data_IF_019108068958
#
_entry.id   IF_019108068958
#
_cell.length_a   1.000
_cell.length_b   1.000
_cell.length_c   1.000
_cell.angle_alpha   90.00
_cell.angle_beta   90.00
_cell.angle_gamma   90.00
#
_symmetry.space_group_name_H-M   'P 1'
#
loop_
_entity.id
_entity.type
_entity.pdbx_description
1 polymer ?
#
# COMPACT_ATOMS: atom_id res chain seq x y z
N UNK A 1 13.22 -44.25 84.38
CA UNK A 1 12.22 -43.90 84.51
C UNK A 1 11.30 -43.83 82.91
N UNK A 2 10.55 -44.97 83.02
CA UNK A 2 9.13 -44.71 81.86
C UNK A 2 8.24 -43.22 82.08
N UNK A 3 7.20 -43.19 81.62
CA UNK A 3 6.58 -43.17 80.49
C UNK A 3 6.67 -42.85 79.29
N UNK A 4 6.21 -43.57 77.71
CA UNK A 4 5.32 -44.34 77.13
C UNK A 4 4.16 -42.99 76.97
N UNK A 5 3.57 -42.93 75.88
CA UNK A 5 2.17 -43.14 75.27
C UNK A 5 2.25 -43.42 73.62
N UNK A 6 1.68 -44.70 73.12
CA UNK A 6 1.47 -44.85 71.78
C UNK A 6 0.05 -44.24 71.16
N UNK A 7 -0.20 -43.78 70.22
CA UNK A 7 -1.37 -44.55 69.62
C UNK A 7 -1.49 -44.33 67.53
N UNK A 8 -1.15 -45.13 67.15
CA UNK A 8 -1.80 -45.75 65.53
C UNK A 8 -1.88 -44.33 64.41
N UNK A 9 -1.54 -44.62 63.62
CA UNK A 9 -2.28 -45.28 62.23
C UNK A 9 -1.10 -45.47 60.81
N UNK A 10 -2.30 -46.22 60.18
CA UNK A 10 -2.05 -46.78 59.19
C UNK A 10 -2.01 -46.20 57.72
N UNK A 11 -1.36 -46.74 56.53
CA UNK A 11 -1.66 -46.40 55.09
C UNK A 11 -0.99 -45.32 54.75
N UNK A 12 -0.53 -45.47 53.32
CA UNK A 12 -0.59 -46.34 52.43
C UNK A 12 0.02 -45.77 51.04
N UNK A 13 1.29 -46.38 50.24
CA UNK A 13 1.49 -45.66 49.24
C UNK A 13 0.68 -46.00 48.07
N UNK A 14 -0.23 -45.17 47.07
CA UNK A 14 -0.40 -45.28 46.07
C UNK A 14 0.97 -44.59 44.50
N UNK A 15 1.17 -45.32 44.23
CA UNK A 15 1.73 -44.88 42.81
C UNK A 15 0.64 -44.52 41.72
N UNK A 16 0.20 -43.56 41.61
CA UNK A 16 -0.57 -42.91 40.09
C UNK A 16 0.61 -42.98 38.58
N UNK A 17 0.44 -43.81 37.94
CA UNK A 17 0.97 -43.86 36.53
C UNK A 17 -0.19 -42.66 36.04
N UNK A 18 0.89 -42.11 35.22
CA UNK A 18 -0.09 -40.95 34.80
C UNK A 18 0.17 -41.43 33.23
N UNK A 19 -1.00 -41.98 32.51
CA UNK A 19 -1.24 -41.84 31.35
C UNK A 19 -1.29 -40.36 30.22
N UNK A 20 -0.16 -40.32 29.91
CA UNK A 20 -0.30 -39.29 28.89
C UNK A 20 -1.20 -39.58 27.54
N UNK A 21 -2.52 -39.38 27.67
CA UNK A 21 -3.51 -38.88 26.47
C UNK A 21 -2.93 -38.17 25.18
N UNK A 22 -2.14 -38.30 24.11
CA UNK A 22 -2.28 -37.54 22.59
C UNK A 22 -3.52 -37.45 22.59
N UNK A 23 -3.95 -36.07 22.87
CA UNK A 23 -4.81 -35.80 22.06
C UNK A 23 -4.63 -35.19 20.41
N UNK A 24 -5.21 -35.62 19.98
CA UNK A 24 -5.55 -35.26 18.44
C UNK A 24 -5.67 -33.73 18.45
N UNK A 25 -4.72 -33.02 17.72
CA UNK A 25 -5.33 -31.17 17.81
C UNK A 25 -6.33 -31.11 17.31
N UNK A 26 -6.87 -30.21 17.96
CA UNK A 26 -8.47 -29.45 17.53
C UNK A 26 -7.94 -28.75 16.43
N UNK A 27 -8.74 -29.30 15.51
CA UNK A 27 -8.42 -28.54 13.63
C UNK A 27 -9.05 -26.81 14.63
N UNK A 28 -8.04 -26.06 14.27
CA UNK A 28 -8.52 -24.73 14.97
C UNK A 28 -9.92 -24.59 14.52
N UNK A 29 -10.57 -23.32 15.13
CA UNK A 29 -12.26 -22.89 14.97
C UNK A 29 -12.22 -22.11 13.88
N UNK A 30 -12.85 -22.54 12.16
CA UNK A 30 -12.87 -21.51 11.18
C UNK A 30 -13.30 -20.22 11.55
N UNK A 31 -12.30 -19.38 11.03
CA UNK A 31 -12.29 -17.97 11.36
C UNK A 31 -14.27 -17.24 10.78
N UNK A 32 -14.04 -16.05 11.66
CA UNK A 32 -16.13 -15.93 11.76
C UNK A 32 -15.71 -15.65 9.81
N UNK A 33 -17.05 -15.88 9.24
CA UNK A 33 -16.93 -15.07 8.16
C UNK A 33 -16.99 -13.64 8.15
N UNK A 34 -16.60 -13.20 7.03
CA UNK A 34 -16.04 -11.82 6.26
C UNK A 34 -17.58 -11.17 6.31
N UNK A 35 -17.75 -9.82 7.07
CA UNK A 35 -19.85 -9.61 6.78
C UNK A 35 -20.02 -9.18 5.65
N UNK A 36 -21.33 -9.59 5.04
CA UNK A 36 -21.55 -9.19 4.19
C UNK A 36 -22.49 -8.16 3.96
N UNK A 37 -22.74 -7.70 4.35
CA UNK A 37 -22.92 -5.78 4.65
C UNK A 37 -22.44 -4.98 4.88
N UNK A 38 -22.36 -3.78 4.45
CA UNK A 38 -21.73 -2.62 5.34
C UNK A 38 -21.75 -2.65 6.50
N UNK A 39 -20.63 -2.00 7.28
CA UNK A 39 -20.68 -1.82 8.53
C UNK A 39 -21.30 -0.76 8.66
N UNK A 40 -22.34 0.05 9.94
CA UNK A 40 -23.10 1.04 9.86
C UNK A 40 -22.68 1.98 10.43
N UNK A 41 -20.90 2.00 11.21
CA UNK A 41 -20.02 3.01 11.12
C UNK A 41 -18.88 2.86 11.01
N UNK A 42 -17.96 3.80 10.53
CA UNK A 42 -16.46 3.51 10.59
C UNK A 42 -15.92 3.26 11.73
N UNK A 43 -15.16 2.38 12.61
CA UNK A 43 -14.96 1.88 13.42
C UNK A 43 -13.45 2.12 13.97
N UNK A 44 -12.70 3.19 13.32
CA UNK A 44 -11.29 3.45 13.56
C UNK A 44 -10.89 5.06 13.46
N UNK A 45 -10.00 5.89 14.37
CA UNK A 45 -9.91 6.76 14.38
C UNK A 45 -8.49 7.29 13.26
N UNK A 46 -8.72 6.34 12.20
CA UNK A 46 -7.85 6.71 11.25
C UNK A 46 -8.20 6.57 10.00
N UNK A 47 -8.19 7.96 9.12
CA UNK A 47 -8.46 7.63 7.77
C UNK A 47 -7.92 6.29 6.62
N UNK A 48 -9.13 5.74 6.21
CA UNK A 48 -9.01 4.69 5.00
C UNK A 48 -8.19 3.18 5.80
N UNK A 49 -7.85 3.55 6.79
CA UNK A 49 -6.87 2.46 7.90
C UNK A 49 -7.81 1.43 8.78
N UNK A 50 -8.73 1.12 8.06
CA UNK A 50 -9.54 0.47 8.84
C UNK A 50 -10.51 -0.66 7.81
N UNK A 51 -10.21 -2.00 8.41
CA UNK A 51 -10.95 -3.25 7.69
C UNK A 51 -12.23 -4.07 8.57
N UNK A 52 -12.96 -4.49 8.69
CA UNK A 52 -13.85 -5.42 9.88
C UNK A 52 -13.17 -6.66 10.34
N UNK A 53 -12.54 -7.23 9.58
CA UNK A 53 -12.03 -8.35 9.64
C UNK A 53 -10.45 -8.29 8.66
N UNK A 54 -9.36 -8.70 8.97
CA UNK A 54 -8.33 -9.07 8.01
C UNK A 54 -8.79 -10.46 7.29
N UNK A 55 -8.10 -10.38 6.14
CA UNK A 55 -8.69 -11.53 5.16
C UNK A 55 -7.98 -12.56 5.12
N UNK A 56 -8.17 -13.48 5.36
CA UNK A 56 -7.70 -15.27 5.13
C UNK A 56 -7.79 -15.28 3.46
N UNK A 57 -6.91 -15.06 2.80
CA UNK A 57 -7.06 -15.58 1.70
C UNK A 57 -5.84 -15.73 1.08
N UNK A 58 -5.17 -16.34 0.00
CA UNK A 58 -4.22 -16.75 -0.31
C UNK A 58 -3.84 -15.65 -1.69
N UNK A 59 -2.32 -14.75 -0.80
CA UNK A 59 -1.65 -13.66 -1.66
C UNK A 59 -2.19 -12.34 -0.89
N UNK A 60 -2.90 -12.39 -0.14
CA UNK A 60 -3.00 -10.98 0.70
C UNK A 60 -2.04 -10.48 1.44
N UNK A 61 -0.84 -10.96 1.37
CA UNK A 61 0.37 -10.17 2.12
C UNK A 61 0.94 -10.02 0.82
N UNK A 62 0.46 -10.17 -0.29
CA UNK A 62 1.30 -9.50 -1.85
C UNK A 62 0.68 -8.97 -3.13
N UNK A 63 -0.87 -8.77 -2.25
CA UNK A 63 -1.95 -8.17 -2.91
C UNK A 63 -3.03 -7.20 -2.02
N UNK A 64 -3.27 -6.23 -2.40
CA UNK A 64 -4.85 -5.79 -1.31
C UNK A 64 -6.11 -6.49 -2.09
N UNK A 65 -6.01 -7.09 -3.39
CA UNK A 65 -6.95 -7.86 -3.83
C UNK A 65 -6.80 -9.03 -4.50
N UNK A 66 -6.15 -10.13 -4.14
CA UNK A 66 -5.64 -11.17 -5.03
C UNK A 66 -6.62 -11.93 -5.82
N UNK A 67 -6.50 -12.73 -6.89
CA UNK A 67 -7.57 -13.45 -7.56
C UNK A 67 -8.38 -12.27 -8.42
N UNK A 68 -9.67 -13.13 -8.71
CA UNK A 68 -11.04 -12.72 -9.88
C UNK A 68 -11.62 -12.51 -8.87
N UNK A 69 -12.38 -11.69 -7.96
CA UNK A 69 -13.50 -11.39 -7.62
C UNK A 69 -14.83 -11.71 -8.62
N UNK A 70 -16.21 -12.13 -8.04
CA UNK A 70 -17.37 -11.61 -8.85
C UNK A 70 -18.10 -10.52 -8.94
N UNK A 71 -17.65 -9.91 -7.36
CA UNK A 71 -18.65 -8.48 -6.91
C UNK A 71 -17.73 -7.63 -5.98
N UNK A 72 -17.67 -6.47 -6.22
CA UNK A 72 -17.26 -5.09 -5.08
C UNK A 72 -18.01 -4.31 -4.37
N UNK A 73 -18.75 -4.88 -3.10
CA UNK A 73 -19.62 -3.42 -2.71
C UNK A 73 -18.63 -2.64 -1.89
N UNK A 74 -19.09 -1.41 -2.02
CA UNK A 74 -18.66 0.05 -1.70
C UNK A 74 -19.36 0.23 -0.97
N UNK A 75 -18.56 0.87 0.65
CA UNK A 75 -19.55 1.22 1.18
C UNK A 75 -18.76 2.42 1.49
N UNK A 76 -19.50 3.95 1.93
CA UNK A 76 -19.38 5.55 1.97
C UNK A 76 -19.61 5.98 3.20
N UNK A 77 -18.70 6.56 4.34
CA UNK A 77 -18.50 6.96 5.27
C UNK A 77 -17.81 8.34 5.14
N UNK A 78 -18.97 9.79 5.14
CA UNK A 78 -18.22 11.34 4.68
C UNK A 78 -18.05 11.20 6.23
N UNK A 79 -17.24 12.34 6.50
CA UNK A 79 -16.53 12.90 7.33
C UNK A 79 -15.96 13.81 7.50
N UNK A 80 -14.46 13.96 8.40
CA UNK A 80 -13.44 15.07 8.10
C UNK A 80 -12.32 14.28 8.97
N UNK A 81 -11.13 15.01 8.38
CA UNK A 81 -10.35 14.06 7.86
C UNK A 81 -9.36 14.49 9.64
N UNK A 82 -9.59 15.76 9.87
CA UNK A 82 -9.36 16.23 11.55
C UNK A 82 -10.22 15.61 12.32
N UNK A 83 -11.04 14.63 12.25
CA UNK A 83 -11.80 14.11 13.68
C UNK A 83 -12.36 12.92 13.54
N UNK A 84 -11.70 11.84 12.41
CA UNK A 84 -12.30 10.53 11.78
C UNK A 84 -12.43 9.91 13.41
N UNK A 85 -13.78 9.04 12.71
CA UNK A 85 -14.29 7.99 13.80
C UNK A 85 -15.51 8.11 14.51
N UNK A 86 -16.65 6.94 13.71
CA UNK A 86 -17.43 6.99 13.76
C UNK A 86 -18.57 7.38 13.52
N UNK A 87 -18.09 7.71 11.94
CA UNK A 87 -19.03 8.58 11.14
C UNK A 87 -20.09 7.34 10.30
N UNK A 88 -21.21 7.64 10.21
CA UNK A 88 -22.02 6.94 9.68
C UNK A 88 -22.11 6.19 8.41
N UNK A 89 -22.81 5.28 8.33
CA UNK A 89 -22.83 4.51 6.33
C UNK A 89 -23.83 5.65 6.32
N UNK A 90 -23.54 6.87 4.90
CA UNK A 90 -24.18 7.25 4.10
C UNK A 90 -24.71 6.36 3.11
N UNK A 91 -24.22 5.45 2.66
CA UNK A 91 -24.48 4.53 1.59
C UNK A 91 -23.59 3.41 0.80
N UNK A 92 -24.10 3.14 -0.05
CA UNK A 92 -23.34 1.44 -0.87
C UNK A 92 -23.82 1.54 -1.96
N UNK A 93 -22.87 0.92 -2.82
CA UNK A 93 -22.86 0.37 -3.76
C UNK A 93 -22.30 -0.58 -4.84
N UNK A 94 -23.03 -1.40 -4.96
CA UNK A 94 -22.30 -2.99 -6.02
C UNK A 94 -22.52 -2.78 -7.23
N UNK A 95 -21.24 -3.59 -7.33
CA UNK A 95 -20.45 -3.16 -8.96
C UNK A 95 -19.72 -4.56 -9.23
N UNK A 96 -20.96 -5.60 -9.84
CA UNK A 96 -20.71 -7.08 -10.29
C UNK A 96 -19.73 -6.65 -11.22
N UNK A 97 -19.93 -6.21 -12.51
CA UNK A 97 -19.05 -6.41 -13.60
C UNK A 97 -18.08 -5.14 -13.84
N UNK A 98 -17.60 -4.82 -12.71
CA UNK A 98 -16.32 -4.02 -12.66
C UNK A 98 -15.77 -4.07 -11.23
N UNK A 99 -16.01 -5.47 -10.58
CA UNK A 99 -14.99 -5.80 -9.59
C UNK A 99 -13.79 -6.33 -10.18
N UNK A 100 -13.91 -7.22 -11.29
CA UNK A 100 -12.54 -7.46 -12.01
C UNK A 100 -11.66 -6.38 -12.17
N UNK A 101 -11.78 -5.30 -13.20
CA UNK A 101 -11.31 -4.25 -13.42
C UNK A 101 -10.88 -3.68 -11.72
N UNK A 102 -11.77 -3.93 -11.24
CA UNK A 102 -10.89 -2.76 -10.03
C UNK A 102 -10.49 -3.58 -9.15
N UNK A 103 -10.05 -5.17 -9.11
CA UNK A 103 -9.33 -6.07 -8.16
C UNK A 103 -8.46 -6.14 -8.96
N UNK A 104 -7.77 -6.11 -10.12
CA UNK A 104 -7.03 -6.65 -11.55
C UNK A 104 -6.34 -4.10 -10.90
N UNK A 105 -6.67 -3.32 -11.41
CA UNK A 105 -5.44 -2.18 -10.92
C UNK A 105 -4.97 -2.16 -9.42
N UNK A 106 -5.90 -2.29 -8.25
CA UNK A 106 -6.00 -2.38 -6.67
C UNK A 106 -4.64 -3.53 -6.67
N UNK A 107 -4.58 -4.38 -7.56
CA UNK A 107 -3.59 -6.08 -7.41
C UNK A 107 -2.26 -5.55 -8.00
N UNK A 108 -2.16 -4.36 -8.49
CA UNK A 108 -1.11 -3.75 -9.07
C UNK A 108 -0.11 -2.76 -7.95
N UNK A 109 -0.99 -2.25 -7.22
CA UNK A 109 -0.85 -1.16 -6.23
C UNK A 109 0.71 -1.89 -5.32
N UNK A 110 1.51 -0.98 -5.30
CA UNK A 110 3.10 -1.38 -4.86
C UNK A 110 2.31 -1.41 -3.02
N UNK A 111 2.50 -2.50 -2.10
CA UNK A 111 1.75 -2.79 -0.76
C UNK A 111 3.14 -3.11 0.22
N UNK A 112 3.17 -2.98 1.39
CA UNK A 112 4.18 -3.05 2.13
C UNK A 112 3.47 -3.33 3.80
N UNK A 113 4.18 -3.95 4.78
CA UNK A 113 4.07 -4.19 5.75
C UNK A 113 4.59 -3.66 6.78
N UNK A 114 6.04 -2.83 6.12
CA UNK A 114 6.67 -2.05 6.83
C UNK A 114 5.88 -0.52 7.08
N UNK A 115 5.82 0.29 8.30
CA UNK A 115 5.85 1.26 8.66
C UNK A 115 6.44 2.09 7.88
N UNK A 116 5.99 2.63 6.93
CA UNK A 116 6.34 3.56 6.21
C UNK A 116 5.70 5.00 6.62
N UNK A 117 6.07 6.35 7.56
CA UNK A 117 5.51 7.66 7.47
C UNK A 117 5.79 8.09 5.87
N UNK A 118 4.81 8.76 5.89
CA UNK A 118 4.46 9.56 4.68
C UNK A 118 4.68 11.37 5.22
N UNK A 119 5.69 11.72 4.90
CA UNK A 119 5.30 13.58 5.62
C UNK A 119 4.23 14.22 4.68
N UNK A 120 2.59 14.63 4.73
CA UNK A 120 1.60 14.88 4.54
C UNK A 120 1.02 16.32 5.27
N UNK A 121 0.60 17.13 4.66
CA UNK A 121 0.16 18.20 4.56
C UNK A 121 -1.11 18.20 5.94
N UNK A 122 -1.30 18.88 7.08
CA UNK A 122 -2.25 18.65 8.07
C UNK A 122 -3.28 19.59 7.99
N UNK A 123 -3.96 19.71 6.64
CA UNK A 123 -4.62 21.09 6.51
C UNK A 123 -6.09 19.99 6.57
N UNK A 124 -6.99 20.52 7.53
CA UNK A 124 -8.68 20.10 8.18
C UNK A 124 -9.06 20.22 6.81
N UNK A 125 -9.78 19.19 6.73
CA UNK A 125 -11.21 19.23 5.14
C UNK A 125 -12.50 17.94 5.50
N UNK A 126 -12.80 18.05 4.23
CA UNK A 126 -13.62 16.88 4.35
C UNK A 126 -12.96 15.98 3.82
N UNK A 127 -13.68 14.63 3.81
CA UNK A 127 -13.26 13.48 3.72
C UNK A 127 -13.95 12.13 3.56
N UNK A 128 -13.96 11.16 3.11
CA UNK A 128 -14.93 10.06 3.08
C UNK A 128 -14.20 8.49 3.51
N UNK A 129 -14.35 8.45 4.40
CA UNK A 129 -13.65 6.59 4.64
C UNK A 129 -14.59 5.64 3.60
N UNK A 130 -13.80 4.56 3.24
CA UNK A 130 -14.90 3.85 2.25
C UNK A 130 -14.25 2.15 2.13
N UNK A 131 -14.97 1.53 2.66
CA UNK A 131 -14.66 0.29 2.82
C UNK A 131 -15.57 -0.79 1.13
N UNK A 132 -14.50 -1.57 0.97
CA UNK A 132 -14.82 -2.13 -0.27
C UNK A 132 -14.98 -3.75 -0.12
N UNK A 133 -15.87 -4.32 0.12
CA UNK A 133 -15.97 -5.97 0.20
C UNK A 133 -15.73 -6.35 -1.17
N UNK A 134 -14.77 -7.27 -1.80
CA UNK A 134 -14.64 -7.90 -2.53
C UNK A 134 -14.82 -9.51 -2.56
N UNK A 135 -16.17 -9.91 -3.21
CA UNK A 135 -16.38 -11.16 -2.82
C UNK A 135 -15.88 -12.48 -4.41
N UNK A 136 -15.94 -13.90 -3.54
CA UNK A 136 -15.57 -14.85 -4.60
C UNK A 136 -16.24 -15.85 -4.84
N UNK A 137 -16.23 -16.46 -6.26
CA UNK A 137 -17.38 -17.85 -6.83
C UNK A 137 -16.83 -18.74 -5.62
N UNK A 138 -15.97 -18.92 -4.68
CA UNK A 138 -15.90 -20.19 -3.74
C UNK A 138 -16.82 -19.38 -2.49
N UNK A 139 -17.28 -18.37 -2.28
CA UNK A 139 -17.86 -17.56 -1.03
C UNK A 139 -17.28 -17.35 -0.36
N UNK A 140 -15.90 -17.28 -0.32
CA UNK A 140 -14.66 -16.36 0.12
C UNK A 140 -14.81 -14.59 0.08
N UNK A 141 -14.66 -13.71 0.68
CA UNK A 141 -14.43 -12.42 0.63
C UNK A 141 -13.24 -11.72 1.29
N UNK A 142 -12.67 -10.47 1.03
CA UNK A 142 -12.16 -9.74 1.34
C UNK A 142 -12.66 -8.29 1.59
N UNK A 143 -12.12 -7.40 2.76
CA UNK A 143 -12.36 -5.95 2.67
C UNK A 143 -11.21 -5.11 2.26
N UNK A 144 -11.36 -4.04 1.83
CA UNK A 144 -9.97 -2.93 1.47
C UNK A 144 -11.03 -1.69 2.14
N UNK A 145 -10.02 -1.27 2.80
CA UNK A 145 -10.19 -0.19 3.64
C UNK A 145 -9.29 1.16 2.86
N UNK A 146 -9.99 2.19 2.39
CA UNK A 146 -9.50 3.67 1.71
C UNK A 146 -10.02 4.33 2.17
N UNK A 147 -9.71 5.84 1.47
CA UNK A 147 -10.06 7.11 1.74
C UNK A 147 -10.00 8.18 0.44
N UNK A 148 -10.85 9.32 0.20
CA UNK A 148 -10.59 10.51 -0.01
C UNK A 148 -10.77 11.29 0.96
N UNK A 149 -9.20 12.65 0.70
CA UNK A 149 -9.16 13.65 1.21
C UNK A 149 -8.48 14.68 0.64
N UNK A 150 -8.58 16.03 1.58
CA UNK A 150 -7.55 16.81 0.75
C UNK A 150 -6.16 16.87 0.70
N UNK A 151 -5.36 16.10 1.57
CA UNK A 151 -4.29 15.75 1.61
C UNK A 151 -3.50 15.02 0.62
N UNK A 152 -4.37 14.13 0.13
CA UNK A 152 -3.69 12.88 -1.02
C UNK A 152 -3.12 12.09 -0.18
N UNK A 153 -2.87 12.10 0.86
CA UNK A 153 -1.98 11.33 2.22
C UNK A 153 -2.59 9.86 2.71
N UNK A 154 -3.93 9.45 2.28
CA UNK A 154 -4.30 8.05 2.70
C UNK A 154 -3.94 6.91 1.94
N UNK A 155 -3.79 5.79 2.90
CA UNK A 155 -3.55 4.73 2.36
C UNK A 155 -4.81 3.55 2.20
N UNK A 156 -4.23 2.43 1.44
CA UNK A 156 -5.32 2.15 1.43
C UNK A 156 -4.86 0.24 1.83
N UNK A 157 -5.51 -0.55 2.64
CA UNK A 157 -5.17 -1.55 3.36
C UNK A 157 -6.43 -2.55 3.10
N UNK A 158 -5.82 -4.23 3.36
CA UNK A 158 -7.21 -5.47 3.28
C UNK A 158 -6.39 -6.02 4.45
N UNK A 159 -6.08 -4.85 5.64
CA UNK A 159 -5.85 -5.46 6.95
C UNK A 159 -4.67 -6.44 7.05
N UNK A 160 -3.78 -6.54 6.19
CA UNK A 160 -2.46 -7.43 6.04
C UNK A 160 -1.35 -6.60 5.76
N UNK A 161 -1.72 -5.49 4.88
CA UNK A 161 -0.72 -5.13 3.64
C UNK A 161 -1.23 -3.71 3.66
N UNK A 162 -0.44 -2.72 3.53
CA UNK A 162 -0.92 -1.42 2.72
C UNK A 162 -0.54 -1.00 1.66
N UNK A 163 -0.89 0.27 1.10
CA UNK A 163 -0.51 0.70 -0.07
C UNK A 163 -0.43 2.23 -0.07
N UNK A 164 0.89 2.67 -0.09
CA UNK A 164 0.57 4.46 0.13
C UNK A 164 -0.08 5.12 -1.30
N UNK A 165 -0.66 4.30 -2.45
CA UNK A 165 -0.95 4.97 -3.50
C UNK A 165 -2.33 5.35 -3.06
N UNK A 166 -2.53 6.90 -3.53
CA UNK A 166 -3.66 7.52 -2.53
C UNK A 166 -5.06 7.00 -4.40
N UNK A 167 -5.61 6.18 -4.13
CA UNK A 167 -6.72 6.07 -5.51
C UNK A 167 -8.11 6.28 -4.41
N UNK A 168 -8.20 7.39 -3.56
CA UNK A 168 -9.36 7.91 -3.14
C UNK A 168 -10.65 8.36 -4.23
N UNK A 169 -10.12 9.09 -4.95
CA UNK A 169 -10.84 10.09 -6.58
C UNK A 169 -10.96 8.82 -7.12
N UNK A 170 -10.67 7.55 -7.35
CA UNK A 170 -10.72 6.55 -8.14
C UNK A 170 -12.20 5.69 -7.62
N UNK A 171 -11.75 5.60 -5.75
CA UNK A 171 -13.03 5.15 -5.28
C UNK A 171 -13.94 5.75 -5.55
N UNK A 172 -14.06 7.20 -4.80
CA UNK A 172 -15.22 8.20 -5.39
C UNK A 172 -16.02 7.90 -6.29
N UNK A 173 -15.18 7.97 -7.87
CA UNK A 173 -15.95 7.61 -8.77
C UNK A 173 -16.83 6.38 -9.23
N UNK A 174 -15.91 5.35 -8.59
CA UNK A 174 -16.51 3.87 -8.63
C UNK A 174 -18.03 4.30 -7.99
N UNK A 175 -17.97 4.45 -6.81
CA UNK A 175 -19.21 4.53 -5.57
C UNK A 175 -20.34 6.13 -6.39
N UNK A 176 -20.18 7.17 -7.05
CA UNK A 176 -21.12 7.74 -7.29
C UNK A 176 -21.34 7.30 -8.98
N UNK A 177 -20.62 6.75 -9.81
CA UNK A 177 -20.95 6.49 -10.86
C UNK A 177 -21.36 4.78 -11.34
N UNK A 178 -21.10 4.20 -10.49
CA UNK A 178 -21.18 2.69 -11.30
C UNK A 178 -20.06 2.08 -11.82
N UNK A 179 -19.25 2.78 -12.01
CA UNK A 179 -17.98 2.44 -13.20
C UNK A 179 -16.91 2.96 -12.53
N UNK A 180 -15.87 1.37 -12.36
CA UNK A 180 -14.35 1.99 -12.09
C UNK A 180 -13.58 1.92 -13.23
N UNK A 181 -12.63 3.25 -12.44
CA UNK A 181 -11.12 3.57 -13.09
C UNK A 181 -10.31 3.78 -12.44
N UNK A 182 -9.08 3.34 -12.59
CA UNK A 182 -7.98 3.90 -11.61
C UNK A 182 -7.49 5.28 -12.55
N UNK A 183 -7.75 6.16 -11.78
CA UNK A 183 -7.48 8.00 -12.75
C UNK A 183 -6.17 8.18 -12.32
N UNK A 184 -5.83 8.29 -13.56
CA UNK A 184 -4.03 8.62 -13.69
C UNK A 184 -3.61 10.08 -13.81
N UNK A 185 -2.63 10.11 -13.27
CA UNK A 185 -1.94 11.73 -13.38
C UNK A 185 -2.48 12.58 -14.95
N UNK A 186 -2.63 13.59 -15.17
CA UNK A 186 -2.99 14.43 -16.13
C UNK A 186 -1.61 14.47 -16.92
N UNK A 187 -0.65 15.19 -15.92
CA UNK A 187 1.16 15.00 -16.73
C UNK A 187 1.72 13.87 -16.32
N UNK A 188 1.95 12.78 -17.48
CA UNK A 188 2.74 11.66 -17.62
C UNK A 188 4.46 12.10 -16.42
N UNK A 189 4.69 13.04 -16.38
CA UNK A 189 5.59 13.22 -15.20
C UNK A 189 5.34 13.47 -13.91
N UNK A 190 3.65 13.42 -13.69
CA UNK A 190 3.62 13.25 -11.93
C UNK A 190 3.59 12.37 -11.89
N UNK A 191 4.10 11.96 -10.22
CA UNK A 191 4.40 10.30 -9.71
C UNK A 191 2.96 9.34 -9.89
N UNK A 192 2.97 8.52 -10.48
CA UNK A 192 1.94 7.54 -10.76
C UNK A 192 1.32 6.82 -9.43
N UNK A 193 0.79 6.17 -9.55
CA UNK A 193 0.43 5.29 -8.16
C UNK A 193 1.33 4.37 -7.77
N UNK A 194 2.26 4.03 -8.59
CA UNK A 194 3.24 2.90 -8.55
C UNK A 194 2.45 1.44 -8.76
N UNK A 195 3.28 0.48 -8.67
CA UNK A 195 3.52 -0.96 -9.14
C UNK A 195 3.71 -1.99 -8.06
N UNK A 196 3.71 -3.08 -8.02
CA UNK A 196 3.51 -3.95 -7.59
C UNK A 196 5.28 -4.45 -7.73
N UNK A 197 5.70 -4.79 -6.73
CA UNK A 197 7.27 -5.49 -6.83
C UNK A 197 7.93 -3.91 -6.21
N UNK A 198 7.82 -3.06 -6.50
CA UNK A 198 8.14 -1.83 -5.62
C UNK A 198 8.89 -1.54 -4.05
N UNK A 199 8.17 -2.74 -3.37
CA UNK A 199 8.45 -2.93 -1.94
C UNK A 199 10.00 -3.91 -2.03
N UNK A 200 9.94 -4.80 -3.19
CA UNK A 200 11.31 -5.62 -2.60
C UNK A 200 12.45 -4.77 -3.81
N UNK A 201 12.14 -4.18 -4.74
CA UNK A 201 12.83 -3.70 -6.19
C UNK A 201 13.04 -1.90 -6.05
N UNK A 202 13.91 -0.96 -6.54
CA UNK A 202 13.44 0.07 -6.62
C UNK A 202 12.75 0.51 -8.05
N UNK A 203 13.28 -0.64 -8.95
CA UNK A 203 12.68 -0.72 -10.26
C UNK A 203 11.79 -2.55 -10.41
N UNK A 204 10.84 -2.93 -10.68
CA UNK A 204 10.39 -4.08 -11.21
C UNK A 204 10.92 -5.04 -12.17
N UNK A 205 11.01 -5.95 -12.42
CA UNK A 205 11.80 -6.57 -13.75
C UNK A 205 10.41 -6.32 -14.77
N UNK A 206 11.35 -6.57 -16.00
CA UNK A 206 10.70 -6.20 -17.25
C UNK A 206 10.05 -5.24 -17.66
N UNK A 207 10.36 -3.95 -17.13
CA UNK A 207 10.59 -2.57 -18.25
C UNK A 207 10.83 -2.22 -19.03
N UNK A 208 10.16 -2.00 -20.46
CA UNK A 208 10.40 -2.03 -21.69
C UNK A 208 10.62 -0.82 -22.23
N UNK A 209 10.20 0.70 -21.28
CA UNK A 209 10.54 1.87 -21.44
C UNK A 209 10.65 2.04 -20.62
N UNK A 210 11.37 3.93 -20.45
CA UNK A 210 11.65 4.58 -19.13
C UNK A 210 11.41 6.26 -19.76
N UNK A 211 10.23 7.07 -19.48
CA UNK A 211 10.28 8.31 -19.40
C UNK A 211 10.61 9.01 -18.46
N UNK A 212 11.85 9.84 -18.88
CA UNK A 212 12.99 10.68 -17.51
C UNK A 212 12.14 12.21 -18.25
N UNK A 213 11.40 12.46 -16.77
CA UNK A 213 11.06 13.93 -16.50
C UNK A 213 12.35 14.43 -15.74
N UNK A 214 12.35 15.88 -15.95
CA UNK A 214 13.00 16.96 -15.03
C UNK A 214 12.17 18.22 -14.68
N UNK A 215 11.90 18.05 -13.20
CA UNK A 215 10.94 19.35 -12.76
C UNK A 215 11.76 20.78 -13.09
N UNK A 216 11.02 21.65 -13.33
CA UNK A 216 11.60 22.79 -14.42
C UNK A 216 11.47 23.67 -13.07
N UNK A 217 12.62 24.48 -13.06
CA UNK A 217 12.57 25.52 -11.76
C UNK A 217 11.38 26.08 -11.84
N UNK A 218 10.78 26.02 -10.51
CA UNK A 218 9.11 26.94 -10.67
C UNK A 218 9.05 28.26 -10.46
N UNK A 219 8.67 29.27 -11.52
CA UNK A 219 9.41 30.60 -11.60
C UNK A 219 7.95 30.77 -11.73
N UNK A 220 6.56 30.01 -11.92
CA UNK A 220 5.67 30.42 -12.45
C UNK A 220 4.32 29.91 -11.61
N UNK A 221 3.13 30.18 -11.51
CA UNK A 221 1.87 29.31 -10.58
C UNK A 221 1.47 28.52 -11.61
N UNK A 222 1.33 28.67 -12.88
CA UNK A 222 0.57 27.43 -13.37
C UNK A 222 1.45 26.53 -13.72
N UNK A 223 1.18 25.44 -13.59
CA UNK A 223 1.55 24.21 -13.83
C UNK A 223 1.72 24.01 -15.14
N UNK A 224 2.67 23.81 -16.28
CA UNK A 224 3.04 23.31 -17.77
C UNK A 224 2.83 22.22 -16.87
N UNK A 225 3.02 21.35 -18.08
CA UNK A 225 3.61 19.77 -18.08
C UNK A 225 4.85 19.58 -17.90
N UNK A 226 5.66 19.00 -17.29
CA UNK A 226 6.75 19.18 -17.42
C UNK A 226 7.41 18.09 -18.58
N UNK A 227 8.45 18.64 -19.99
CA UNK A 227 8.81 17.89 -20.83
C UNK A 227 9.29 16.27 -20.34
N UNK A 228 9.07 15.56 -20.74
CA UNK A 228 9.63 14.09 -20.48
C UNK A 228 10.70 13.41 -21.59
N UNK A 229 11.62 12.74 -21.96
CA UNK A 229 12.36 12.10 -22.73
C UNK A 229 11.87 10.52 -22.59
N UNK A 230 11.26 10.12 -23.49
CA UNK A 230 11.17 8.45 -23.53
C UNK A 230 12.34 7.89 -24.44
N UNK A 231 12.64 6.86 -23.39
CA UNK A 231 13.98 5.97 -24.18
C UNK A 231 13.46 4.41 -24.04
N UNK A 232 13.91 3.96 -25.26
CA UNK A 232 13.61 2.77 -25.41
C UNK A 232 13.85 1.18 -24.38
N UNK A 233 13.63 0.10 -24.88
CA UNK A 233 13.85 -0.87 -24.29
C UNK A 233 15.22 -1.14 -23.08
N UNK A 234 16.06 -0.87 -24.07
CA UNK A 234 17.47 -1.48 -23.67
C UNK A 234 17.91 -0.11 -22.52
N UNK A 235 17.31 0.88 -22.81
CA UNK A 235 17.64 1.91 -22.00
C UNK A 235 16.99 1.71 -20.23
N UNK A 236 16.13 1.26 -20.23
CA UNK A 236 15.01 0.91 -19.63
C UNK A 236 15.83 0.23 -18.50
N UNK A 237 16.22 -0.90 -19.24
CA UNK A 237 16.21 -1.96 -18.75
C UNK A 237 18.33 -1.79 -17.52
N UNK A 238 18.96 -1.19 -18.60
CA UNK A 238 20.19 -0.57 -18.29
C UNK A 238 20.20 0.26 -17.17
N UNK A 239 19.15 1.01 -16.58
CA UNK A 239 18.87 2.02 -15.64
C UNK A 239 17.99 1.23 -14.62
N UNK A 240 17.42 0.04 -15.04
CA UNK A 240 16.86 -0.69 -13.70
C UNK A 240 17.65 -1.18 -13.00
N UNK A 241 18.30 -2.52 -13.74
CA UNK A 241 19.79 -2.73 -12.88
C UNK A 241 20.36 -2.05 -12.07
N UNK A 242 20.89 -0.78 -12.79
CA UNK A 242 21.27 0.21 -12.06
C UNK A 242 20.95 0.95 -10.89
N UNK A 243 19.37 1.04 -10.71
CA UNK A 243 18.88 1.48 -9.53
C UNK A 243 18.54 0.38 -8.41
N UNK A 244 18.67 -0.71 -8.69
CA UNK A 244 18.32 -2.08 -8.42
C UNK A 244 19.83 -2.69 -7.65
N UNK A 245 20.38 -2.28 -7.91
CA UNK A 245 22.29 -2.23 -7.38
C UNK A 245 22.44 -1.30 -6.47
N UNK A 246 21.86 -0.43 -6.20
CA UNK A 246 21.49 0.38 -4.66
C UNK A 246 21.44 -0.15 -3.47
N UNK A 247 22.55 0.17 -2.44
CA UNK A 247 21.68 -0.16 -1.02
C UNK A 247 20.34 0.49 -0.67
N UNK A 248 19.15 -0.47 -0.36
CA UNK A 248 18.29 0.16 -0.32
C UNK A 248 17.40 -0.15 0.69
N UNK A 249 16.97 0.78 1.71
CA UNK A 249 16.13 0.52 2.98
C UNK A 249 14.65 1.08 2.52
N UNK A 250 13.80 0.35 3.58
CA UNK A 250 12.23 0.65 3.58
C UNK A 250 12.26 2.49 3.85
N UNK A 251 11.49 3.22 2.83
CA UNK A 251 11.17 4.48 3.05
C UNK A 251 11.47 5.17 2.14
N UNK A 252 11.78 6.69 2.11
CA UNK A 252 11.64 7.73 0.98
C UNK A 252 11.07 8.84 0.73
N UNK A 253 10.23 9.22 1.62
CA UNK A 253 9.45 10.45 1.66
C UNK A 253 10.05 11.91 2.44
N UNK A 254 11.14 11.56 2.33
CA UNK A 254 12.00 12.60 3.25
C UNK A 254 13.52 12.15 2.70
N UNK A 255 14.58 13.67 3.06
CA UNK A 255 15.91 13.64 2.61
C UNK A 255 16.64 14.54 2.95
N UNK A 256 17.67 14.55 3.74
CA UNK A 256 18.47 15.57 4.37
C UNK A 256 19.39 16.04 3.07
N UNK A 257 18.92 17.90 2.83
CA UNK A 257 19.50 18.62 1.47
C UNK A 257 21.30 18.60 2.05
N UNK A 258 21.78 18.15 1.51
CA UNK A 258 23.41 18.60 1.19
C UNK A 258 24.00 19.31 0.48
N UNK A 259 24.82 20.05 1.04
CA UNK A 259 24.92 21.74 0.41
C UNK A 259 24.20 22.50 -0.21
N UNK A 260 24.72 23.61 -0.91
CA UNK A 260 23.85 24.99 -1.07
C UNK A 260 23.89 24.89 -1.91
N UNK A 261 23.76 24.21 -3.18
CA UNK A 261 23.13 24.80 -4.48
C UNK A 261 21.98 24.17 -4.57
N UNK A 262 20.85 24.90 -6.01
CA UNK A 262 19.80 24.00 -6.25
C UNK A 262 19.39 22.76 -6.32
N UNK A 263 18.47 22.24 -5.49
CA UNK A 263 18.13 21.07 -6.14
C UNK A 263 17.34 20.54 -6.91
N UNK A 264 17.78 19.98 -8.14
CA UNK A 264 17.34 19.30 -9.13
C UNK A 264 16.36 17.83 -8.58
N UNK A 265 14.97 18.28 -9.49
CA UNK A 265 14.13 16.77 -9.11
C UNK A 265 13.91 16.20 -10.51
N UNK A 266 14.27 14.69 -11.00
CA UNK A 266 13.83 13.73 -11.74
C UNK A 266 12.94 12.86 -11.01
N UNK A 267 11.33 12.75 -12.04
CA UNK A 267 10.96 11.44 -11.96
C UNK A 267 11.31 10.33 -13.28
N UNK A 268 11.11 9.41 -12.68
CA UNK A 268 11.94 8.33 -14.28
C UNK A 268 10.46 6.87 -14.25
N UNK A 269 9.62 7.01 -15.43
CA UNK A 269 8.88 6.19 -15.05
C UNK A 269 9.11 5.26 -16.46
N UNK A 270 8.70 3.96 -15.20
CA UNK A 270 9.61 2.34 -15.83
C UNK A 270 7.83 1.94 -16.65
N UNK A 271 7.80 1.66 -17.85
CA UNK A 271 6.63 1.29 -18.52
C UNK A 271 6.80 -0.34 -19.15
N UNK A 272 5.50 -1.02 -18.72
CA UNK A 272 5.70 -2.30 -19.01
C UNK A 272 4.55 -2.74 -20.27
N UNK A 273 4.41 -4.07 -20.45
CA UNK A 273 3.60 -4.20 -21.47
C UNK A 273 1.96 -4.61 -20.45
N UNK A 274 1.90 -4.90 -19.17
CA UNK A 274 0.64 -4.61 -18.95
C UNK A 274 0.73 -3.91 -17.43
N UNK A 275 0.06 -3.14 -16.85
CA UNK A 275 -0.43 -2.56 -15.78
C UNK A 275 0.23 -1.27 -15.57
N UNK A 276 -0.01 -0.66 -14.45
CA UNK A 276 0.62 0.86 -13.88
C UNK A 276 2.25 0.96 -14.62
N UNK A 277 2.87 2.11 -14.56
CA UNK A 277 4.04 2.12 -14.47
C UNK A 277 4.36 1.97 -12.95
N UNK A 278 6.03 1.59 -12.96
CA UNK A 278 6.59 1.98 -11.52
C UNK A 278 7.19 3.25 -11.79
N UNK A 279 7.35 3.98 -10.69
CA UNK A 279 7.81 5.27 -11.10
C UNK A 279 9.15 5.50 -9.99
N UNK A 280 10.06 6.28 -10.11
CA UNK A 280 11.40 6.17 -9.25
C UNK A 280 11.48 7.61 -9.24
N UNK A 281 11.92 8.59 -7.99
CA UNK A 281 12.42 10.05 -8.03
C UNK A 281 13.01 10.16 -7.75
N UNK A 282 14.19 11.01 -8.16
CA UNK A 282 15.56 11.47 -7.71
C UNK A 282 15.98 12.60 -7.10
N UNK A 283 16.35 13.37 -6.25
CA UNK A 283 16.71 14.39 -5.71
C UNK A 283 18.25 14.79 -5.76
N UNK A 284 18.57 15.25 -6.63
CA UNK A 284 20.37 15.68 -6.21
C UNK A 284 20.61 16.91 -4.75
N UNK A 285 21.64 16.60 -4.64
CA UNK A 285 21.97 17.08 -2.98
C UNK A 285 20.91 16.73 -1.93
N UNK A 286 20.15 15.64 -1.79
CA UNK A 286 19.97 15.28 -1.00
C UNK A 286 20.30 13.82 -0.60
N UNK A 287 20.29 13.44 0.62
CA UNK A 287 20.80 11.83 1.38
C UNK A 287 18.99 11.36 2.30
N UNK A 288 18.50 10.44 1.69
CA UNK A 288 18.32 9.33 0.51
C UNK A 288 18.23 10.27 -0.89
N UNK A 289 19.14 10.28 -2.09
CA UNK A 289 18.83 11.03 -2.56
C UNK A 289 17.76 10.27 -4.04
N UNK A 290 17.33 9.23 -3.81
CA UNK A 290 16.91 8.15 -4.88
C UNK A 290 15.72 7.51 -3.76
N UNK A 291 14.24 7.55 -3.85
CA UNK A 291 12.70 6.42 -3.75
C UNK A 291 12.48 6.30 -5.01
N UNK A 292 11.43 5.30 -4.50
CA UNK A 292 10.16 5.06 -5.01
C UNK A 292 8.90 4.70 -4.29
N UNK A 293 8.64 5.89 -3.43
CA UNK A 293 7.84 5.93 -2.67
C UNK A 293 7.77 4.71 -1.31
N UNK A 294 8.44 3.49 -1.51
CA UNK A 294 8.38 2.49 -0.56
C UNK A 294 10.26 2.05 -0.24
N UNK A 295 10.82 1.91 -1.37
CA UNK A 295 12.41 2.08 -0.52
C UNK A 295 12.76 3.65 -0.88
N UNK A 296 14.17 3.39 -0.35
CA UNK A 296 14.84 4.62 -0.78
C UNK A 296 16.43 4.10 -0.51
N UNK A 297 17.85 4.86 -1.46
CA UNK A 297 18.56 4.82 -1.33
C UNK A 297 19.73 5.91 -1.82
N UNK A 298 20.84 5.86 -2.07
CA UNK A 298 22.20 7.13 -2.41
C UNK A 298 22.33 6.90 -3.87
N UNK A 299 22.22 7.66 -5.04
CA UNK A 299 23.13 7.41 -6.02
C UNK A 299 24.36 8.33 -5.74
N UNK A 300 24.95 7.81 -6.86
CA UNK A 300 26.11 8.39 -7.20
C UNK A 300 26.46 9.45 -8.44
N UNK A 301 27.22 10.25 -8.04
CA UNK A 301 27.33 11.39 -8.95
C UNK A 301 27.45 10.64 -10.58
N UNK A 302 27.89 9.58 -10.80
CA UNK A 302 27.98 8.81 -12.33
C UNK A 302 27.05 8.54 -12.92
N UNK A 303 25.59 7.80 -12.14
CA UNK A 303 24.38 8.03 -11.85
C UNK A 303 23.36 8.80 -12.61
N UNK A 304 23.92 9.71 -11.70
CA UNK A 304 22.90 11.48 -11.74
C UNK A 304 23.65 11.68 -12.37
N UNK A 305 24.56 12.13 -13.23
CA UNK A 305 25.20 12.89 -14.58
C UNK A 305 24.14 12.12 -15.59
N UNK A 306 24.45 10.44 -15.53
CA UNK A 306 23.72 9.97 -16.94
C UNK A 306 22.59 10.39 -16.65
N UNK A 307 21.93 10.49 -15.87
CA UNK A 307 19.85 10.67 -16.06
C UNK A 307 19.86 12.03 -16.43
N UNK A 308 21.25 13.11 -16.00
CA UNK A 308 20.98 14.44 -16.06
C UNK A 308 21.02 14.68 -18.05
N UNK A 309 21.67 13.47 -18.59
CA UNK A 309 22.01 13.91 -20.17
C UNK A 309 21.32 13.10 -20.73
N UNK A 310 19.75 12.50 -20.06
CA UNK A 310 18.60 11.68 -20.70
C UNK A 310 17.36 12.25 -20.10
N UNK A 311 17.44 13.38 -19.46
CA UNK A 311 16.05 14.07 -19.14
C UNK A 311 16.47 15.23 -20.40
N UNK A 312 15.02 15.95 -20.21
CA UNK A 312 15.03 17.27 -21.34
C UNK A 312 16.26 18.12 -20.79
N UNK A 313 16.29 18.98 -22.07
CA UNK A 313 17.31 20.42 -21.25
C UNK A 313 16.53 21.24 -20.47
N UNK A 314 17.19 22.36 -20.09
CA UNK A 314 16.35 23.01 -19.26
C UNK A 314 15.96 24.50 -20.42
#
# INVERSE_FOLDING_TARGET
MKPVHWISAVAAAVLLLAAVVLAPGTVGEPAPPVPASCPQRWESKQIGRWVPATAELDGVEDSLVPGAPTSALICAYPGQNANSGGEPLAGSRTLTDQAKPMAYDLGYLPVTTARIEKACTLIGGQATNYLIRFAYPDGQALWVGSAEEINSCVTTTNGTVVSHSYVGPSITVAYRTGTWKLLQPKDPCDPATGRRGQNERMVPDGAIKVLVCREAPSGNPTPRPSPGSEHGEQRARELAAELNSLDTEPGGNTCRQVGSRRREVFYLHFGYEEGPPAWVRIMSRCRPSVNNGLLAGDLDDALLDRIGRLAPPV
#
